data_IF_621449596846
#
_entry.id   IF_621449596846
#
_cell.length_a   1.000
_cell.length_b   1.000
_cell.length_c   1.000
_cell.angle_alpha   90.00
_cell.angle_beta   90.00
_cell.angle_gamma   90.00
#
_symmetry.space_group_name_H-M   'P 1'
#
loop_
_entity.id
_entity.type
_entity.pdbx_description
1 polymer ?
#
# COMPACT_ATOMS: atom_id res chain seq x y z
N UNK A 1 -1.36 7.97 35.70
CA UNK A 1 -2.33 8.96 35.41
C UNK A 1 -2.46 8.38 33.70
N UNK A 2 -3.99 7.90 33.14
CA UNK A 2 -3.80 7.57 31.96
C UNK A 2 -3.52 7.32 30.54
N UNK A 3 -2.76 6.99 29.91
CA UNK A 3 -2.62 6.92 28.39
C UNK A 3 -3.10 7.54 27.68
N UNK A 4 -2.16 8.80 27.51
CA UNK A 4 -2.50 9.50 26.00
C UNK A 4 -1.67 9.09 25.37
N UNK A 5 -1.97 7.72 25.11
CA UNK A 5 -1.68 7.21 23.52
C UNK A 5 -2.19 7.38 23.01
N UNK A 6 -1.38 8.75 21.63
CA UNK A 6 -1.73 9.17 20.10
C UNK A 6 -1.82 8.07 19.81
N UNK A 7 -2.97 7.95 18.88
CA UNK A 7 -3.49 6.47 18.31
C UNK A 7 -2.37 6.88 17.17
N UNK A 8 -1.00 6.40 17.27
CA UNK A 8 0.04 6.17 16.53
C UNK A 8 -0.06 5.12 15.33
N UNK A 9 -0.81 5.65 14.15
CA UNK A 9 -1.29 4.89 13.00
C UNK A 9 -0.02 3.75 12.56
N UNK A 10 -0.27 2.51 13.06
CA UNK A 10 0.65 1.42 12.99
C UNK A 10 0.97 1.25 11.60
N UNK A 11 2.42 1.24 10.59
CA UNK A 11 2.68 1.33 9.62
C UNK A 11 2.33 0.02 9.00
N UNK A 12 2.68 -0.67 9.70
CA UNK A 12 2.86 -2.29 9.51
C UNK A 12 1.67 -2.92 9.24
N UNK A 13 -0.14 -2.20 9.53
CA UNK A 13 -1.50 -2.43 9.11
C UNK A 13 -1.41 -1.65 7.57
N UNK A 14 -0.72 -1.21 7.08
CA UNK A 14 -1.04 -0.52 5.79
C UNK A 14 -1.18 -1.69 4.96
N UNK A 15 -1.93 -1.59 4.02
CA UNK A 15 -2.28 -2.37 2.63
C UNK A 15 -1.38 -2.46 1.49
N UNK A 16 -0.53 -3.23 1.43
CA UNK A 16 0.31 -3.59 0.45
C UNK A 16 -0.15 -4.36 -1.10
N UNK A 17 -0.17 -3.69 -2.33
CA UNK A 17 -0.20 -4.61 -3.28
C UNK A 17 0.71 -4.63 -4.71
N UNK A 18 0.43 -5.33 -5.22
CA UNK A 18 1.52 -5.36 -6.70
C UNK A 18 0.55 -4.77 -7.57
N UNK A 19 1.34 -3.75 -8.29
CA UNK A 19 0.87 -2.98 -9.66
C UNK A 19 0.93 -3.73 -10.59
N UNK A 20 1.37 -5.42 -10.84
CA UNK A 20 1.36 -5.93 -11.68
C UNK A 20 0.08 -6.99 -11.66
N UNK A 21 0.42 -7.73 -10.78
CA UNK A 21 -0.70 -8.74 -10.64
C UNK A 21 -2.06 -8.57 -9.87
N UNK A 22 -2.07 -7.57 -8.98
CA UNK A 22 -3.02 -7.06 -8.21
C UNK A 22 -3.16 -8.04 -6.59
N UNK A 23 -2.22 -8.82 -6.71
CA UNK A 23 -2.06 -9.61 -5.42
C UNK A 23 -1.25 -8.81 -4.19
N UNK A 24 -2.19 -9.08 -3.28
CA UNK A 24 -1.45 -8.21 -2.07
C UNK A 24 -0.16 -9.20 -1.45
N UNK A 25 0.69 -7.92 -0.99
CA UNK A 25 2.45 -8.59 -0.44
C UNK A 25 2.06 -8.45 0.35
N UNK A 26 2.57 -9.77 0.95
CA UNK A 26 2.50 -10.12 2.54
C UNK A 26 4.35 -9.25 2.59
N UNK A 27 4.54 -8.68 3.71
CA UNK A 27 5.65 -8.38 4.36
C UNK A 27 5.63 -9.05 5.68
N UNK A 28 7.00 -9.13 5.75
CA UNK A 28 7.45 -9.14 7.22
C UNK A 28 7.10 -8.17 8.72
N UNK A 29 6.84 -8.18 9.66
CA UNK A 29 7.16 -7.58 10.72
C UNK A 29 8.56 -6.61 10.71
N UNK A 30 8.18 -4.99 10.58
CA UNK A 30 9.51 -3.66 10.29
C UNK A 30 9.48 -3.91 8.48
N UNK A 31 9.28 -4.74 8.21
CA UNK A 31 9.97 -4.52 6.87
C UNK A 31 9.01 -3.15 6.15
N UNK A 32 7.59 -2.65 6.65
CA UNK A 32 7.24 -1.47 5.91
C UNK A 32 7.71 -0.36 6.68
N UNK A 33 7.70 -0.23 7.84
CA UNK A 33 8.68 1.05 8.25
C UNK A 33 10.17 0.75 7.79
N UNK A 34 10.94 -0.05 7.31
CA UNK A 34 12.18 0.36 6.99
C UNK A 34 12.00 0.76 5.67
N UNK A 35 10.97 0.02 5.15
CA UNK A 35 11.33 0.88 3.48
C UNK A 35 10.59 2.52 3.45
N UNK A 36 9.53 2.57 4.10
CA UNK A 36 8.79 3.77 4.69
C UNK A 36 10.52 4.67 5.15
N UNK A 37 11.02 4.59 6.08
CA UNK A 37 12.31 4.96 6.56
C UNK A 37 13.30 5.26 5.20
N UNK A 38 13.25 4.49 4.23
CA UNK A 38 14.23 4.43 2.91
C UNK A 38 13.72 5.50 1.93
N UNK A 39 11.91 5.54 1.96
CA UNK A 39 11.90 6.43 1.27
C UNK A 39 11.97 7.81 1.89
N UNK A 40 12.00 8.38 2.79
CA UNK A 40 12.13 9.27 3.61
C UNK A 40 10.83 9.87 3.90
N UNK A 41 9.85 8.85 3.93
CA UNK A 41 8.73 9.21 4.39
C UNK A 41 8.53 8.74 6.43
N UNK A 42 7.84 9.83 6.63
CA UNK A 42 7.52 9.98 8.08
C UNK A 42 6.50 8.67 8.36
N UNK A 43 6.37 7.93 9.36
CA UNK A 43 5.36 6.94 9.45
C UNK A 43 4.18 7.41 10.68
N UNK A 44 4.24 8.84 10.75
CA UNK A 44 3.46 9.55 12.14
C UNK A 44 2.35 10.46 11.08
N UNK A 45 3.27 10.40 9.74
CA UNK A 45 2.13 11.27 8.45
C UNK A 45 1.18 10.22 7.94
N UNK A 46 1.50 9.16 8.23
CA UNK A 46 0.56 8.09 7.63
C UNK A 46 -0.79 7.37 8.27
N UNK A 47 -1.79 7.42 7.95
CA UNK A 47 -3.05 7.26 8.38
C UNK A 47 -3.90 5.78 7.45
N UNK A 48 -4.88 5.55 7.91
CA UNK A 48 -5.91 4.53 7.11
C UNK A 48 -6.22 4.60 5.88
N UNK A 49 -5.64 5.79 5.35
CA UNK A 49 -6.07 6.44 3.65
C UNK A 49 -4.67 5.96 3.02
N UNK A 50 -3.53 5.84 3.61
CA UNK A 50 -2.43 5.21 3.16
C UNK A 50 -2.32 4.10 2.29
N UNK A 51 -1.65 3.73 1.79
CA UNK A 51 -1.39 2.61 0.95
C UNK A 51 -0.05 2.06 -0.09
N UNK A 52 0.06 1.10 0.38
CA UNK A 52 1.76 0.75 -0.34
C UNK A 52 1.82 -0.15 -1.72
N UNK A 53 2.11 0.67 -3.04
CA UNK A 53 2.17 -0.27 -4.49
C UNK A 53 3.35 -0.73 -4.50
N UNK A 54 3.76 -1.84 -5.20
CA UNK A 54 4.58 -2.26 -5.44
C UNK A 54 5.05 -2.71 -6.63
N UNK A 55 6.09 -1.89 -7.16
CA UNK A 55 6.27 -2.29 -9.03
C UNK A 55 6.03 -3.68 -9.19
N UNK A 56 6.47 -5.10 -8.35
CA UNK A 56 6.57 -6.38 -8.61
C UNK A 56 6.44 -6.98 -7.08
N UNK A 57 6.36 -8.43 -7.35
CA UNK A 57 6.08 -9.27 -5.89
C UNK A 57 6.80 -10.45 -6.62
N UNK A 58 7.54 -11.03 -5.30
CA UNK A 58 7.94 -12.60 -5.81
C UNK A 58 7.14 -13.44 -6.12
N UNK A 59 5.45 -13.25 -6.21
CA UNK A 59 4.46 -14.57 -7.15
C UNK A 59 4.29 -13.96 -8.39
N UNK A 60 4.70 -12.83 -8.85
CA UNK A 60 4.54 -12.54 -9.97
C UNK A 60 5.64 -12.03 -11.29
N UNK A 61 6.82 -12.35 -9.90
CA UNK A 61 8.25 -11.88 -10.56
C UNK A 61 9.34 -12.79 -9.74
N UNK A 62 9.56 -14.30 -9.38
CA UNK A 62 10.24 -14.90 -8.84
C UNK A 62 11.82 -14.62 -8.45
N UNK A 63 12.18 -14.24 -9.64
CA UNK A 63 13.87 -14.11 -9.91
C UNK A 63 13.84 -12.35 -9.09
N UNK A 64 12.94 -11.96 -8.87
CA UNK A 64 13.35 -10.46 -8.47
C UNK A 64 13.22 -10.59 -6.98
N UNK A 65 14.41 -9.59 -6.19
CA UNK A 65 13.75 -9.36 -4.98
C UNK A 65 14.02 -7.99 -4.46
N UNK A 66 14.19 -7.78 -5.54
CA UNK A 66 14.39 -6.10 -4.90
C UNK A 66 13.08 -5.06 -6.06
N UNK A 67 11.91 -4.65 -5.39
CA UNK A 67 10.99 -4.07 -6.01
C UNK A 67 10.55 -2.42 -5.70
N UNK A 68 10.31 -1.56 -6.58
CA UNK A 68 10.25 -0.48 -6.25
C UNK A 68 9.01 -0.24 -5.38
N UNK A 69 8.86 0.57 -4.46
CA UNK A 69 7.43 0.62 -3.73
C UNK A 69 7.16 2.26 -3.39
N UNK A 70 5.63 2.42 -3.94
CA UNK A 70 5.09 3.95 -3.77
C UNK A 70 4.40 3.43 -2.65
N UNK A 71 4.00 4.81 -1.32
CA UNK A 71 3.23 4.75 -0.63
C UNK A 71 1.74 6.31 -1.57
N UNK A 72 0.88 5.26 -2.32
CA UNK A 72 -0.17 6.39 -2.31
C UNK A 72 -1.19 6.60 -1.06
N UNK A 73 -1.76 7.70 -1.46
CA UNK A 73 -2.73 8.19 -0.20
C UNK A 73 -4.55 8.60 -0.83
N UNK A 74 -5.08 7.25 -0.61
CA UNK A 74 -6.21 7.01 -1.03
C UNK A 74 -6.84 8.17 -1.24
N UNK A 75 -7.47 9.06 -1.98
CA UNK A 75 -8.91 9.69 -1.91
C UNK A 75 -10.29 9.17 -1.90
N UNK A 76 -10.99 9.76 -1.01
CA UNK A 76 -12.82 8.76 -1.22
C UNK A 76 -12.81 9.35 -2.85
N UNK A 77 -13.15 7.90 -3.88
CA UNK A 77 -13.31 7.82 -5.02
C UNK A 77 -14.59 8.69 -4.90
N UNK A 78 -14.69 9.92 -6.21
CA UNK A 78 -16.19 10.54 -6.25
C UNK A 78 -16.75 9.96 -6.18
N UNK A 79 -18.33 9.85 -6.00
CA UNK A 79 -19.43 9.01 -6.32
C UNK A 79 -19.84 9.22 -7.36
N UNK A 80 -19.37 8.44 -8.29
CA UNK A 80 -19.88 8.77 -9.58
C UNK A 80 -19.10 8.46 -11.08
N UNK A 81 -18.33 7.43 -11.18
CA UNK A 81 -17.85 7.14 -12.12
C UNK A 81 -18.54 5.34 -12.26
N UNK A 82 -19.53 5.48 -12.92
CA UNK A 82 -19.93 4.27 -13.78
C UNK A 82 -18.66 3.51 -13.98
N UNK A 83 -18.64 2.17 -14.23
CA UNK A 83 -17.96 1.04 -13.79
C UNK A 83 -18.38 0.76 -15.65
N UNK A 84 -17.77 1.50 -16.42
CA UNK A 84 -18.35 1.05 -17.86
C UNK A 84 -17.55 -0.24 -18.05
N UNK A 85 -17.71 -1.36 -17.54
CA UNK A 85 -17.39 -2.41 -18.11
C UNK A 85 -18.27 -2.42 -19.82
N UNK A 86 -17.68 -1.86 -20.14
CA UNK A 86 -17.36 -2.52 -21.96
C UNK A 86 -16.92 -3.05 -22.18
N UNK A 87 -17.78 -4.72 -22.45
CA UNK A 87 -17.78 -5.86 -22.73
C UNK A 87 -18.10 -5.31 -24.19
N UNK A 88 -17.12 -6.50 -24.89
CA UNK A 88 -17.60 -5.63 -26.70
C UNK A 88 -18.27 -7.02 -27.16
N UNK A 89 -19.46 -6.26 -27.40
CA UNK A 89 -20.22 -7.18 -28.12
C UNK A 89 -20.41 -6.71 -29.40
N UNK A 90 -20.21 -8.09 -30.69
CA UNK A 90 -20.38 -7.74 -31.76
C UNK A 90 -21.27 -7.44 -32.59
#
# INVERSE_FOLDING_TARGET
MPEMATTRFDPELLYVECAKCGQPVLWSPGDTTRILAWAGIDAQSLDEKCMIVSDGCPACQPGQHSFSTQVVRLRKAPEGRPHTTQAPFN
#
